data_IF_718123352557
#
_entry.id   IF_718123352557
#
_cell.length_a   1.000
_cell.length_b   1.000
_cell.length_c   1.000
_cell.angle_alpha   90.00
_cell.angle_beta   90.00
_cell.angle_gamma   90.00
#
_symmetry.space_group_name_H-M   'P 1'
#
loop_
_entity.id
_entity.type
_entity.pdbx_description
1 polymer ?
#
# COMPACT_ATOMS: atom_id res chain seq x y z
N UNK A 1 9.51 -17.18 14.28
CA UNK A 1 9.67 -15.75 15.54
C UNK A 1 8.20 -16.00 15.61
N UNK A 2 7.12 -15.27 16.97
CA UNK A 2 6.17 -15.12 17.02
C UNK A 2 5.55 -13.97 16.82
N UNK A 3 4.63 -13.12 16.23
CA UNK A 3 4.49 -11.90 16.22
C UNK A 3 2.47 -11.51 16.09
N UNK A 4 2.19 -10.95 17.01
CA UNK A 4 0.48 -10.98 17.08
C UNK A 4 0.18 -12.42 17.48
N UNK A 5 0.39 -13.15 18.02
CA UNK A 5 -0.11 -14.27 18.68
C UNK A 5 -0.02 -15.08 17.23
N UNK A 6 1.16 -15.44 16.07
CA UNK A 6 1.21 -15.71 15.28
C UNK A 6 2.71 -16.16 14.47
N UNK A 7 2.98 -17.66 14.12
CA UNK A 7 4.20 -17.74 13.55
C UNK A 7 4.39 -17.30 12.51
N UNK A 8 5.64 -15.67 12.50
CA UNK A 8 6.42 -15.53 10.98
C UNK A 8 7.62 -15.88 10.68
N UNK A 9 7.59 -16.12 9.69
CA UNK A 9 9.02 -16.48 9.67
C UNK A 9 10.08 -15.71 8.09
N UNK A 10 10.67 -15.95 7.46
CA UNK A 10 11.65 -15.41 6.90
C UNK A 10 10.94 -15.93 5.69
N UNK A 11 10.92 -15.13 4.18
CA UNK A 11 10.31 -15.86 3.08
C UNK A 11 11.55 -15.85 2.37
N UNK A 12 11.31 -17.39 1.04
CA UNK A 12 12.14 -17.26 0.53
C UNK A 12 13.09 -15.99 -0.45
N UNK A 13 12.04 -15.10 -0.31
CA UNK A 13 12.28 -14.03 -1.19
C UNK A 13 12.51 -13.06 -0.13
N UNK A 14 12.03 -12.49 0.52
CA UNK A 14 11.98 -11.24 1.83
C UNK A 14 11.89 -11.78 3.20
N UNK A 15 13.08 -10.63 3.53
CA UNK A 15 12.87 -10.73 4.93
C UNK A 15 11.56 -10.18 6.06
N UNK A 16 11.67 -10.21 7.49
CA UNK A 16 10.81 -9.50 8.31
C UNK A 16 10.56 -8.35 8.30
N UNK A 17 11.33 -7.31 7.31
CA UNK A 17 11.59 -6.15 7.88
C UNK A 17 11.18 -5.62 5.99
N UNK A 18 11.01 -4.10 6.07
CA UNK A 18 11.06 -4.03 4.80
C UNK A 18 12.33 -3.21 4.60
N UNK A 19 13.41 -4.12 3.54
CA UNK A 19 14.57 -3.37 3.35
C UNK A 19 15.09 -3.14 1.96
N UNK A 20 15.90 -2.09 1.65
CA UNK A 20 15.75 -1.43 -0.03
C UNK A 20 16.68 -2.16 -0.93
N UNK A 21 17.88 -3.01 -0.12
CA UNK A 21 18.55 -4.02 -1.04
C UNK A 21 17.44 -5.50 -1.19
N UNK A 22 16.11 -5.69 -0.68
CA UNK A 22 15.34 -6.94 -1.62
C UNK A 22 13.82 -6.17 -1.61
N UNK A 23 14.28 -4.98 -2.23
CA UNK A 23 13.06 -4.20 -2.63
C UNK A 23 13.13 -4.57 -4.52
N UNK A 24 12.35 -3.97 -5.17
CA UNK A 24 12.69 -3.89 -6.72
C UNK A 24 13.19 -5.15 -7.01
N UNK A 25 12.91 -6.52 -6.86
CA UNK A 25 13.50 -7.19 -7.48
C UNK A 25 13.00 -7.35 -8.81
N UNK A 26 13.99 -7.61 -9.79
CA UNK A 26 13.24 -7.14 -11.36
C UNK A 26 12.78 -9.05 -11.89
N UNK A 27 11.59 -8.90 -12.20
CA UNK A 27 10.41 -10.02 -12.70
C UNK A 27 10.09 -9.44 -14.16
N UNK A 28 10.19 -10.20 -15.24
CA UNK A 28 9.18 -9.87 -16.60
C UNK A 28 8.03 -10.36 -16.79
N UNK A 29 7.38 -10.80 -15.58
CA UNK A 29 6.40 -10.76 -15.92
C UNK A 29 5.32 -10.17 -16.10
N UNK A 30 4.68 -9.50 -17.45
CA UNK A 30 4.01 -8.42 -17.37
C UNK A 30 2.34 -9.07 -16.56
N UNK A 31 1.93 -8.15 -15.14
CA UNK A 31 0.96 -8.30 -14.66
C UNK A 31 -0.22 -7.65 -14.86
N UNK A 32 -0.10 -6.78 -15.68
CA UNK A 32 -0.85 -5.86 -16.28
C UNK A 32 -1.55 -5.82 -17.78
N UNK A 33 -0.92 -6.96 -18.29
CA UNK A 33 -1.23 -7.24 -19.29
C UNK A 33 -3.12 -7.82 -20.11
N UNK A 34 -3.22 -6.55 -20.99
CA UNK A 34 -4.47 -6.76 -21.43
C UNK A 34 -4.36 -7.16 -23.05
N UNK A 35 -5.26 -7.63 -23.78
CA UNK A 35 -5.80 -8.17 -25.50
C UNK A 35 -5.54 -6.92 -26.21
N UNK A 36 -4.47 -7.06 -26.95
CA UNK A 36 -4.62 -5.70 -28.15
C UNK A 36 -5.65 -5.72 -28.98
N UNK A 37 -6.79 -6.46 -28.88
CA UNK A 37 -8.26 -5.86 -29.12
C UNK A 37 -8.65 -4.81 -28.51
N UNK A 38 -8.40 -4.92 -26.68
CA UNK A 38 -8.83 -3.63 -26.46
C UNK A 38 -8.05 -1.96 -26.68
N UNK A 39 -6.98 -1.96 -26.73
CA UNK A 39 -6.63 -0.82 -26.68
C UNK A 39 -5.40 -1.05 -27.78
N UNK A 40 -5.52 -0.87 -29.39
CA UNK A 40 -4.92 -1.44 -30.18
C UNK A 40 -3.64 -0.14 -29.97
N UNK A 41 -4.16 1.29 -30.09
CA UNK A 41 -2.92 1.99 -30.06
C UNK A 41 -1.79 2.38 -28.88
N UNK A 42 -2.43 2.14 -27.57
CA UNK A 42 -1.44 2.06 -26.45
C UNK A 42 -0.77 0.70 -26.51
N UNK A 43 -1.39 -0.59 -26.99
CA UNK A 43 -0.68 -1.42 -27.41
C UNK A 43 0.81 -1.49 -28.58
N UNK A 44 0.73 -0.95 -29.29
CA UNK A 44 1.69 -0.42 -30.45
C UNK A 44 2.80 0.40 -29.89
N UNK A 45 2.21 1.42 -29.12
CA UNK A 45 2.79 2.43 -28.71
C UNK A 45 3.65 1.76 -27.61
N UNK A 46 3.67 1.07 -26.58
CA UNK A 46 4.38 0.12 -26.15
C UNK A 46 4.96 -1.54 -25.91
N UNK A 47 5.02 -1.31 -27.67
CA UNK A 47 5.79 -2.48 -28.21
C UNK A 47 7.39 -2.54 -27.83
N UNK A 48 8.51 -1.55 -28.04
CA UNK A 48 9.69 -1.53 -27.04
C UNK A 48 10.06 -1.94 -25.95
N UNK A 49 9.06 -2.16 -25.15
CA UNK A 49 9.16 -2.48 -23.87
C UNK A 49 8.64 -3.89 -23.57
N UNK A 50 8.80 -4.41 -24.30
CA UNK A 50 8.33 -5.74 -24.26
C UNK A 50 9.37 -7.07 -25.09
N UNK A 51 9.59 -8.21 -25.07
CA UNK A 51 10.61 -9.13 -25.92
C UNK A 51 9.53 -9.93 -26.61
N UNK A 52 8.14 -9.85 -26.68
CA UNK A 52 7.18 -11.22 -27.02
C UNK A 52 6.21 -9.87 -27.49
N UNK A 53 5.67 -10.16 -28.84
CA UNK A 53 4.48 -9.84 -29.50
C UNK A 53 3.05 -9.77 -28.85
N UNK A 54 3.35 -10.92 -28.47
CA UNK A 54 1.85 -10.54 -26.66
C UNK A 54 2.40 -9.92 -25.79
N UNK A 55 3.24 -9.11 -25.46
CA UNK A 55 3.68 -8.27 -24.39
C UNK A 55 3.24 -8.84 -23.49
N UNK A 56 3.79 -10.31 -23.12
CA UNK A 56 3.47 -10.89 -21.47
C UNK A 56 4.63 -10.75 -20.73
N UNK A 57 6.08 -10.78 -21.53
CA UNK A 57 7.60 -10.60 -20.91
C UNK A 57 8.18 -9.33 -21.29
N UNK A 58 8.09 -8.49 -20.47
CA UNK A 58 9.07 -7.18 -20.13
C UNK A 58 10.17 -7.25 -20.88
N UNK A 59 10.89 -6.03 -21.67
CA UNK A 59 11.80 -5.88 -21.89
C UNK A 59 13.18 -5.84 -21.12
N UNK A 60 14.44 -6.48 -20.80
CA UNK A 60 15.60 -6.25 -19.61
C UNK A 60 15.82 -4.44 -19.45
N UNK A 61 15.82 -4.31 -20.77
CA UNK A 61 15.93 -2.45 -20.77
C UNK A 61 14.65 -2.08 -19.96
N UNK A 62 13.89 -2.10 -20.46
CA UNK A 62 12.14 -1.97 -19.10
C UNK A 62 12.68 -2.15 -17.78
N UNK A 63 12.90 -3.30 -17.60
CA UNK A 63 13.05 -3.48 -16.39
C UNK A 63 14.28 -2.86 -15.12
N UNK A 64 15.33 -2.63 -15.92
CA UNK A 64 16.42 -1.94 -15.57
C UNK A 64 15.84 -0.21 -15.35
N UNK A 65 15.75 0.03 -16.58
CA UNK A 65 15.04 1.64 -16.09
C UNK A 65 13.81 1.33 -14.96
N UNK A 66 12.84 0.27 -15.16
CA UNK A 66 11.79 0.46 -13.79
C UNK A 66 12.49 0.10 -12.21
N UNK A 67 13.43 -0.42 -12.36
CA UNK A 67 13.70 -0.83 -11.30
C UNK A 67 14.26 0.38 -10.55
N UNK A 68 15.32 1.35 -11.07
CA UNK A 68 16.13 2.30 -11.08
C UNK A 68 14.93 3.49 -10.61
N UNK A 69 14.16 3.71 -11.21
CA UNK A 69 12.83 4.85 -10.68
C UNK A 69 12.27 3.90 -9.30
N UNK A 70 11.80 2.74 -9.20
CA UNK A 70 11.24 2.55 -8.12
C UNK A 70 12.17 2.24 -6.89
N UNK A 71 13.51 2.55 -7.26
CA UNK A 71 14.91 2.26 -5.98
C UNK A 71 14.45 3.71 -6.00
N UNK A 72 14.38 4.94 -6.44
CA UNK A 72 14.29 6.26 -6.16
C UNK A 72 13.31 6.79 -5.36
N UNK A 73 11.90 5.50 -6.08
CA UNK A 73 10.87 6.22 -5.55
C UNK A 73 10.77 5.82 -4.18
N UNK A 74 11.63 4.90 -3.31
CA UNK A 74 11.59 3.76 -2.11
C UNK A 74 12.44 4.68 -0.97
N UNK A 75 13.36 5.46 -1.65
CA UNK A 75 14.14 6.33 -1.20
C UNK A 75 13.20 7.60 -0.79
N UNK A 76 13.18 8.25 -2.17
CA UNK A 76 12.26 9.42 -1.14
C UNK A 76 10.81 9.33 -0.24
N UNK A 77 10.54 8.09 -0.42
CA UNK A 77 9.36 7.60 0.93
C UNK A 77 9.91 7.71 1.95
N UNK A 78 11.32 6.82 1.92
CA UNK A 78 12.20 6.68 3.76
C UNK A 78 12.38 8.14 3.86
N UNK A 79 12.58 8.85 3.16
CA UNK A 79 13.17 10.73 3.42
C UNK A 79 12.03 11.39 3.76
N UNK A 80 10.65 11.08 3.11
CA UNK A 80 9.67 11.45 3.78
C UNK A 80 9.24 11.15 4.97
N UNK A 81 9.53 10.00 5.14
CA UNK A 81 8.80 8.84 6.48
C UNK A 81 9.59 9.84 7.85
N UNK A 82 10.67 9.85 7.41
CA UNK A 82 11.98 10.34 8.46
C UNK A 82 11.55 11.92 8.96
N UNK A 83 11.22 12.84 7.52
CA UNK A 83 10.78 14.10 8.15
C UNK A 83 9.58 14.61 8.95
N UNK A 84 8.38 13.24 8.62
CA UNK A 84 7.18 13.34 9.74
C UNK A 84 7.37 13.84 10.86
N UNK A 85 7.07 14.61 11.76
CA UNK A 85 6.53 14.73 13.31
C UNK A 85 5.75 13.39 14.00
N UNK A 86 6.74 13.02 15.01
CA UNK A 86 6.39 11.74 15.68
C UNK A 86 5.58 12.47 16.40
N UNK A 87 4.84 13.33 16.94
CA UNK A 87 3.68 14.41 17.83
C UNK A 87 2.49 14.58 17.21
N UNK A 88 2.68 14.99 16.16
CA UNK A 88 1.47 14.80 15.07
C UNK A 88 1.24 13.45 14.71
N UNK A 89 1.62 12.56 14.58
CA UNK A 89 2.00 11.44 13.99
C UNK A 89 0.76 10.79 15.22
N UNK A 90 1.04 10.45 16.45
CA UNK A 90 0.59 9.93 17.70
C UNK A 90 -0.84 10.70 17.76
N UNK A 91 -0.86 11.95 18.16
CA UNK A 91 -2.14 12.57 17.06
C UNK A 91 -2.97 12.15 16.89
N UNK A 92 -2.53 11.85 15.66
CA UNK A 92 -3.55 11.26 15.16
C UNK A 92 -3.73 9.55 15.17
N UNK A 93 -3.46 9.15 15.30
CA UNK A 93 -3.70 7.50 16.28
C UNK A 93 -4.21 7.81 16.92
N UNK A 94 -4.58 9.05 18.38
CA UNK A 94 -5.57 9.51 19.42
C UNK A 94 -6.75 9.60 18.24
N UNK A 95 -7.02 10.71 17.30
CA UNK A 95 -7.95 11.36 16.83
C UNK A 95 -9.15 9.81 15.77
N UNK A 96 -8.04 8.86 15.03
CA UNK A 96 -8.58 7.41 14.80
C UNK A 96 -9.11 6.45 15.53
N UNK A 97 -8.89 6.59 16.99
CA UNK A 97 -9.66 5.79 17.87
C UNK A 97 -11.01 6.20 18.39
N UNK A 98 -10.75 7.78 18.54
CA UNK A 98 -12.13 8.26 19.15
C UNK A 98 -13.23 8.42 17.25
N UNK A 99 -12.84 7.89 16.12
CA UNK A 99 -13.03 7.74 14.84
C UNK A 99 -14.35 7.13 14.58
N UNK A 100 -13.65 5.63 15.43
CA UNK A 100 -15.48 4.43 15.24
C UNK A 100 -15.41 3.68 16.67
N UNK A 101 -16.39 3.99 16.80
CA UNK A 101 -16.96 2.80 18.19
C UNK A 101 -16.24 1.49 18.17
N UNK A 102 -15.28 0.89 19.02
CA UNK A 102 -15.29 -0.10 19.35
C UNK A 102 -13.72 -0.68 18.42
N UNK A 103 -13.59 0.42 17.90
CA UNK A 103 -11.68 0.47 17.16
C UNK A 103 -11.02 -0.24 18.55
N UNK A 104 -10.00 -0.82 18.78
CA UNK A 104 -9.24 -1.41 19.71
C UNK A 104 -8.03 -2.06 19.26
N UNK A 105 -7.28 -1.75 20.34
CA UNK A 105 -5.67 -2.36 19.94
C UNK A 105 -6.20 -3.72 20.26
N UNK A 106 -4.97 -4.63 19.21
CA UNK A 106 -5.27 -6.26 19.72
C UNK A 106 -4.03 -6.35 19.43
N UNK A 107 -2.90 -7.68 20.84
CA UNK A 107 -1.80 -8.07 21.00
C UNK A 107 -1.55 -9.35 20.17
N UNK A 108 -2.75 -10.42 19.62
CA UNK A 108 -2.88 -11.51 19.32
C UNK A 108 -4.61 -11.58 18.17
N UNK A 109 -3.87 -11.72 16.47
CA UNK A 109 -4.89 -12.17 15.78
C UNK A 109 -5.23 -13.48 15.44
N UNK A 110 -5.16 -14.39 16.70
CA UNK A 110 -5.76 -15.50 16.88
C UNK A 110 -7.58 -15.30 17.16
N UNK A 111 -7.75 -14.34 17.85
CA UNK A 111 -9.49 -14.14 18.03
C UNK A 111 -9.83 -13.33 16.90
N UNK A 112 -9.42 -13.29 15.35
CA UNK A 112 -9.55 -13.03 14.54
C UNK A 112 -10.16 -13.18 13.42
N UNK A 113 -9.83 -14.71 13.29
CA UNK A 113 -9.45 -15.83 12.62
C UNK A 113 -11.00 -15.76 11.96
N UNK A 114 -10.90 -16.02 10.56
CA UNK A 114 -12.32 -15.98 9.81
C UNK A 114 -13.56 -15.48 10.60
N UNK A 115 -13.21 -13.97 11.25
CA UNK A 115 -13.35 -13.12 11.46
C UNK A 115 -13.80 -11.68 10.46
N UNK A 116 -14.63 -11.31 9.95
CA UNK A 116 -15.22 -9.90 9.31
C UNK A 116 -14.96 -8.54 10.13
N UNK A 117 -14.40 -7.91 9.81
CA UNK A 117 -13.75 -6.51 10.50
C UNK A 117 -13.08 -5.42 9.44
N UNK A 118 -12.78 -4.33 10.10
CA UNK A 118 -12.00 -3.05 10.13
C UNK A 118 -10.79 -3.24 10.68
N UNK A 119 -9.47 -3.26 10.21
CA UNK A 119 -8.47 -3.14 10.43
C UNK A 119 -7.64 -1.81 10.31
N UNK A 120 -6.46 -1.90 11.11
CA UNK A 120 -5.41 -0.87 11.00
C UNK A 120 -4.18 -1.43 11.18
N UNK A 121 -3.33 -0.93 10.70
CA UNK A 121 -1.78 -1.69 10.80
C UNK A 121 -1.19 -0.38 11.09
N UNK A 122 -0.41 -0.16 12.00
CA UNK A 122 0.40 1.14 12.34
C UNK A 122 2.00 0.60 12.05
N UNK A 123 2.59 1.26 11.30
CA UNK A 123 4.06 0.89 11.01
C UNK A 123 5.15 1.99 11.58
N UNK A 124 5.18 1.95 12.99
CA UNK A 124 5.57 3.55 13.80
C UNK A 124 6.87 4.09 12.90
N UNK A 125 7.91 2.90 13.04
CA UNK A 125 8.99 3.31 12.05
C UNK A 125 8.86 4.40 11.56
N UNK A 126 7.96 4.26 10.55
CA UNK A 126 7.41 4.88 9.14
C UNK A 126 6.36 6.24 9.58
N UNK A 127 6.23 6.41 10.72
CA UNK A 127 4.71 7.06 10.60
C UNK A 127 3.74 7.03 10.07
N UNK A 128 3.34 5.58 9.37
CA UNK A 128 2.07 5.31 8.76
C UNK A 128 1.17 4.53 8.97
N UNK A 129 0.01 4.70 8.95
CA UNK A 129 -0.78 3.73 8.96
C UNK A 129 -1.70 2.72 7.75
N UNK A 130 -2.10 1.99 7.78
CA UNK A 130 -3.12 1.05 6.51
C UNK A 130 -4.34 0.65 7.20
N UNK A 131 -5.27 1.29 6.93
CA UNK A 131 -6.64 0.81 7.06
C UNK A 131 -7.10 0.14 6.07
N UNK A 132 -7.71 -1.31 6.73
CA UNK A 132 -8.47 -2.05 5.09
C UNK A 132 -9.25 -2.46 6.13
N UNK A 133 -10.17 -3.85 5.37
CA UNK A 133 -11.48 -4.23 5.53
C UNK A 133 -11.75 -6.09 5.25
N UNK A 134 -12.01 -6.58 5.18
CA UNK A 134 -12.33 -7.80 4.88
C UNK A 134 -13.83 -8.69 5.43
N UNK A 135 -13.97 -9.80 4.66
CA UNK A 135 -15.19 -10.08 5.50
C UNK A 135 -14.81 -11.30 5.41
N UNK A 136 -15.85 -12.57 6.42
CA UNK A 136 -15.54 -13.20 7.11
C UNK A 136 -15.38 -14.14 6.24
N UNK A 137 -15.23 -14.48 4.69
CA UNK A 137 -14.84 -15.59 3.73
C UNK A 137 -13.21 -15.53 4.12
N UNK A 138 -12.38 -14.45 4.47
CA UNK A 138 -11.10 -14.29 5.07
C UNK A 138 -10.63 -14.13 5.86
N UNK A 139 -11.43 -12.75 6.97
CA UNK A 139 -11.22 -12.56 7.95
C UNK A 139 -10.23 -11.77 8.19
N UNK A 140 -10.14 -11.22 8.89
CA UNK A 140 -8.97 -10.06 9.31
C UNK A 140 -7.90 -10.56 9.66
N UNK A 141 -7.51 -11.40 10.55
CA UNK A 141 -5.76 -12.32 10.70
C UNK A 141 -5.54 -12.72 9.50
N UNK A 142 -6.46 -13.14 8.44
CA UNK A 142 -5.80 -13.74 7.18
C UNK A 142 -5.43 -12.78 6.06
N UNK A 143 -6.04 -11.74 5.88
CA UNK A 143 -6.05 -10.31 5.57
C UNK A 143 -4.64 -9.76 5.69
N UNK A 144 -4.38 -9.61 7.14
CA UNK A 144 -2.85 -8.68 7.73
C UNK A 144 -1.81 -9.91 7.31
N UNK A 145 -2.11 -10.91 7.51
CA UNK A 145 -1.01 -12.08 6.89
C UNK A 145 -0.60 -12.11 5.39
N UNK A 146 -1.60 -11.70 5.02
CA UNK A 146 -1.81 -11.69 3.39
C UNK A 146 -0.54 -10.46 3.21
N UNK A 147 -0.74 -9.37 4.18
CA UNK A 147 -0.18 -8.35 3.44
C UNK A 147 1.48 -8.26 3.63
N UNK A 148 1.71 -8.98 4.63
CA UNK A 148 2.99 -9.00 5.46
C UNK A 148 3.75 -9.92 4.57
N UNK A 149 2.73 -11.08 3.91
CA UNK A 149 3.76 -12.06 3.03
C UNK A 149 3.83 -12.30 1.43
N UNK A 150 2.76 -11.27 0.94
CA UNK A 150 2.59 -10.73 -0.57
C UNK A 150 3.64 -9.77 -0.54
N UNK A 151 3.94 -9.75 -1.90
CA UNK A 151 4.81 -8.95 -2.64
C UNK A 151 4.47 -8.25 -3.73
N UNK A 152 4.20 -6.34 -4.12
CA UNK A 152 3.52 -6.71 -4.68
C UNK A 152 4.43 -6.85 -6.34
N UNK A 153 3.60 -7.12 -7.29
CA UNK A 153 4.09 -6.86 -8.84
C UNK A 153 5.23 -6.21 -9.03
N UNK A 154 6.16 -6.74 -9.73
CA UNK A 154 7.34 -5.67 -9.81
C UNK A 154 7.18 -4.34 -10.64
N UNK A 155 6.49 -4.62 -11.59
CA UNK A 155 5.84 -3.92 -12.71
C UNK A 155 4.33 -2.74 -12.70
N UNK A 156 4.08 -3.30 -11.12
CA UNK A 156 3.02 -2.25 -10.17
C UNK A 156 4.05 -1.44 -9.19
N UNK A 157 4.79 -1.37 -8.79
CA UNK A 157 5.79 -0.74 -7.72
C UNK A 157 5.32 0.71 -7.50
N UNK A 158 5.12 1.02 -8.91
CA UNK A 158 4.49 3.04 -8.95
C UNK A 158 3.64 2.65 -9.38
N UNK A 159 2.89 3.82 -8.87
CA UNK A 159 1.63 4.24 -9.44
C UNK A 159 1.78 5.67 -9.59
N UNK A 160 1.33 6.25 -10.90
CA UNK A 160 1.80 7.94 -11.07
C UNK A 160 3.22 8.09 -11.44
N UNK A 161 3.99 9.23 -10.82
CA UNK A 161 5.00 9.43 -10.68
C UNK A 161 6.10 8.72 -9.54
N UNK A 162 7.10 9.27 -9.89
CA UNK A 162 8.34 8.68 -8.94
C UNK A 162 8.19 9.42 -7.87
N UNK A 163 8.07 10.47 -7.52
CA UNK A 163 7.86 12.19 -6.71
C UNK A 163 6.05 11.75 -5.73
N UNK A 164 5.48 10.99 -6.58
CA UNK A 164 3.90 11.25 -6.23
C UNK A 164 3.75 9.24 -5.85
N UNK A 165 4.27 8.15 -6.08
CA UNK A 165 4.10 7.53 -5.62
C UNK A 165 4.25 7.10 -3.60
N UNK A 166 3.37 6.54 -3.69
CA UNK A 166 3.16 5.89 -2.08
C UNK A 166 3.46 4.47 -2.03
N UNK A 167 4.34 4.23 -0.94
CA UNK A 167 4.96 2.45 -0.82
C UNK A 167 3.56 1.85 -0.96
N UNK A 168 3.85 1.02 -1.41
CA UNK A 168 2.27 -0.05 -1.13
C UNK A 168 2.65 -0.93 0.19
N UNK A 169 1.62 -1.15 1.00
CA UNK A 169 1.62 -1.93 2.18
C UNK A 169 2.01 -3.28 2.31
N UNK A 170 2.03 -4.08 1.15
CA UNK A 170 2.44 -5.65 0.69
C UNK A 170 4.07 -5.11 0.32
N UNK A 171 4.47 -3.64 0.25
CA UNK A 171 5.70 -3.74 0.72
C UNK A 171 6.52 -3.54 2.13
N UNK A 172 6.03 -3.58 2.90
CA UNK A 172 6.55 -4.18 4.21
C UNK A 172 5.47 -5.36 4.57
N UNK A 173 6.49 -5.63 6.01
CA UNK A 173 6.90 -7.17 6.33
C UNK A 173 6.08 -6.89 7.76
N UNK A 174 5.98 -8.30 8.28
CA UNK A 174 5.49 -8.56 9.56
C UNK A 174 6.10 -7.81 10.45
N UNK A 175 7.51 -7.56 10.93
CA UNK A 175 7.88 -6.86 12.05
C UNK A 175 7.95 -5.30 11.35
N UNK A 176 7.42 -4.75 10.59
CA UNK A 176 7.10 -3.23 10.34
C UNK A 176 6.08 -3.05 10.33
N UNK A 177 4.85 -3.94 11.63
CA UNK A 177 3.83 -3.96 11.53
C UNK A 177 4.00 -3.58 13.25
N UNK A 178 3.73 -2.50 13.99
CA UNK A 178 4.10 -2.16 15.51
C UNK A 178 2.97 -2.55 16.10
N UNK A 179 1.46 -1.97 15.72
CA UNK A 179 0.43 -1.92 16.03
C UNK A 179 -1.10 -2.25 15.49
N UNK A 180 -1.77 -2.95 16.01
CA UNK A 180 -2.57 -3.31 15.24
C UNK A 180 -4.47 -3.27 15.88
N UNK A 181 -5.27 -2.25 15.37
CA UNK A 181 -5.88 -1.81 15.45
C UNK A 181 -7.27 -2.73 15.03
N UNK A 182 -8.35 -3.19 15.26
CA UNK A 182 -9.21 -3.77 15.08
C UNK A 182 -11.20 -3.49 15.90
N UNK A 183 -12.08 -3.25 14.51
CA UNK A 183 -13.38 -3.03 14.84
C UNK A 183 -14.24 -3.81 14.20
N UNK A 184 -15.87 -4.12 14.76
CA UNK A 184 -17.04 -4.67 13.79
C UNK A 184 -17.75 -3.85 13.45
N UNK A 185 -17.31 -3.01 12.55
CA UNK A 185 -18.52 -1.77 12.22
C UNK A 185 -19.58 -2.47 11.65
N UNK A 186 -21.19 -2.12 11.75
CA UNK A 186 -21.96 -2.47 11.30
C UNK A 186 -21.79 -1.61 9.66
N UNK A 187 -21.40 -0.99 9.22
CA UNK A 187 -20.89 -0.76 7.73
C UNK A 187 -19.45 -0.44 7.45
N UNK A 188 -18.50 -1.47 7.18
CA UNK A 188 -17.05 -1.28 7.10
C UNK A 188 -16.72 -0.36 6.16
N UNK A 189 -17.09 -0.24 5.06
CA UNK A 189 -16.94 0.97 3.94
C UNK A 189 -16.57 2.38 4.15
N UNK A 190 -18.63 2.90 5.19
CA UNK A 190 -18.46 3.84 5.99
C UNK A 190 -17.26 4.02 6.80
N UNK A 191 -17.24 3.14 7.76
CA UNK A 191 -16.14 3.06 8.48
C UNK A 191 -14.37 3.66 8.38
N UNK A 192 -14.28 2.50 7.66
CA UNK A 192 -13.18 3.07 6.93
C UNK A 192 -12.95 4.49 6.07
N UNK A 193 -13.79 4.80 5.54
CA UNK A 193 -13.68 6.08 4.67
C UNK A 193 -13.82 7.24 5.84
N UNK A 194 -14.08 7.09 7.02
CA UNK A 194 -13.99 7.62 8.13
C UNK A 194 -12.52 7.80 8.54
N UNK A 195 -12.11 6.59 9.22
CA UNK A 195 -10.65 6.64 9.58
C UNK A 195 -9.86 7.01 8.41
N UNK A 196 -9.75 7.41 7.29
CA UNK A 196 -9.21 7.40 6.00
C UNK A 196 -8.87 9.19 6.13
N UNK A 197 -10.00 9.64 6.29
CA UNK A 197 -10.41 11.13 6.51
C UNK A 197 -9.57 11.60 7.89
N UNK A 198 -9.58 11.14 9.02
CA UNK A 198 -9.16 11.11 10.39
C UNK A 198 -7.22 11.29 10.84
N UNK A 199 -7.32 10.22 9.84
CA UNK A 199 -5.83 9.60 10.09
C UNK A 199 -5.07 10.92 8.91
N UNK A 200 -5.44 11.25 8.01
CA UNK A 200 -4.61 12.78 7.72
C UNK A 200 -4.01 12.06 6.55
N UNK A 201 -3.34 12.64 5.38
CA UNK A 201 -2.94 11.99 4.08
C UNK A 201 -1.42 11.85 4.36
N UNK A 202 -1.14 12.36 5.05
CA UNK A 202 0.53 12.19 5.43
C UNK A 202 1.00 10.80 6.04
N UNK A 203 -0.07 10.83 6.81
CA UNK A 203 0.06 9.26 7.89
C UNK A 203 -0.62 7.80 7.26
N UNK A 204 -1.19 8.37 5.54
CA UNK A 204 -1.98 7.13 5.26
C UNK A 204 -1.30 6.44 4.47
N UNK A 205 -1.06 5.16 4.39
CA UNK A 205 -0.11 4.11 3.52
C UNK A 205 -1.11 3.51 2.53
N UNK A 206 -2.30 3.38 2.26
CA UNK A 206 -3.21 3.46 1.39
C UNK A 206 -2.80 3.73 0.15
N UNK A 207 -2.90 2.96 -0.94
CA UNK A 207 -2.83 4.08 -2.45
C UNK A 207 -4.21 4.37 -3.11
N UNK A 208 -5.12 3.61 -2.64
CA UNK A 208 -6.36 3.46 -3.33
C UNK A 208 -7.49 3.52 -2.34
N UNK A 209 -8.62 4.54 -2.70
CA UNK A 209 -10.26 4.68 -1.94
C UNK A 209 -10.39 2.85 -1.96
N UNK A 210 -11.09 2.03 -0.75
CA UNK A 210 -11.39 1.10 -0.48
C UNK A 210 -12.93 0.36 -1.58
N UNK A 211 -12.03 -0.46 -2.28
CA UNK A 211 -13.32 -0.84 -3.76
C UNK A 211 -12.31 -1.88 -4.18
N UNK A 212 -13.28 -2.79 -5.15
CA UNK A 212 -12.88 -4.21 -5.82
C UNK A 212 -11.46 -3.97 -6.48
N UNK A 213 -10.81 -4.51 -5.95
CA UNK A 213 -9.10 -4.28 -6.19
C UNK A 213 -9.00 -4.29 -8.13
N UNK A 214 -9.77 -5.55 -8.62
CA UNK A 214 -9.73 -5.38 -10.26
C UNK A 214 -10.71 -3.97 -11.05
N UNK A 215 -11.32 -3.44 -10.67
CA UNK A 215 -11.74 -2.49 -11.08
C UNK A 215 -11.10 -1.18 -10.80
N UNK A 216 -10.52 -1.40 -9.55
CA UNK A 216 -9.75 0.00 -9.20
C UNK A 216 -7.99 0.02 -9.69
N UNK A 217 -7.75 -1.64 -10.18
CA UNK A 217 -6.32 -1.62 -10.91
C UNK A 217 -6.68 -0.97 -12.39
N UNK A 218 -7.92 -1.53 -13.02
CA UNK A 218 -7.99 -0.76 -13.85
C UNK A 218 -8.60 0.37 -14.75
N UNK A 219 -9.20 1.28 -13.18
CA UNK A 219 -9.24 2.44 -13.49
C UNK A 219 -8.32 3.48 -13.14
N UNK A 220 -7.36 2.68 -12.33
CA UNK A 220 -6.22 3.59 -12.04
C UNK A 220 -4.88 3.44 -13.28
N UNK A 221 -5.15 2.70 -13.95
CA UNK A 221 -4.54 2.48 -15.54
C UNK A 221 -5.09 3.41 -16.63
N UNK A 222 -6.17 3.98 -15.70
CA UNK A 222 -6.99 4.80 -16.39
C UNK A 222 -7.20 6.81 -16.10
N UNK A 223 -6.04 6.85 -15.18
CA UNK A 223 -5.86 8.06 -15.17
C UNK A 223 -6.92 8.92 -13.84
N UNK A 224 -8.16 8.29 -13.44
CA UNK A 224 -8.83 9.06 -12.21
C UNK A 224 -9.10 9.05 -10.76
N UNK A 225 -8.77 9.81 -10.03
CA UNK A 225 -8.97 10.18 -9.06
C UNK A 225 -9.40 9.52 -8.19
N UNK A 226 -8.84 8.02 -8.04
CA UNK A 226 -9.28 6.94 -6.56
C UNK A 226 -7.81 6.10 -6.63
N UNK A 227 -6.90 7.18 -6.85
CA UNK A 227 -5.36 6.56 -6.40
C UNK A 227 -5.19 7.76 -5.48
N UNK A 228 -4.69 7.22 -4.58
CA UNK A 228 -3.80 8.39 -3.53
C UNK A 228 -2.39 8.63 -3.96
N UNK A 229 -1.90 9.85 -4.16
CA UNK A 229 -0.25 10.13 -4.62
C UNK A 229 -0.33 11.17 -3.25
N UNK A 230 0.95 11.36 -2.90
CA UNK A 230 1.61 12.28 -1.86
C UNK A 230 2.94 13.18 -2.79
N UNK A 231 3.02 14.20 -2.47
CA UNK A 231 4.28 14.80 -2.79
C UNK A 231 5.36 14.60 -1.92
N UNK A 232 6.06 14.25 -2.61
CA UNK A 232 7.73 13.33 -1.52
C UNK A 232 8.49 14.48 -2.05
N UNK A 233 8.72 15.35 -2.63
CA UNK A 233 9.62 16.31 -3.14
C UNK A 233 9.39 17.24 -2.39
N UNK A 234 8.17 17.57 -2.37
CA UNK A 234 8.61 18.87 -1.15
C UNK A 234 9.50 19.11 -0.13
N UNK A 235 10.11 19.88 0.19
CA UNK A 235 11.26 20.20 1.29
C UNK A 235 10.61 21.09 2.44
N UNK A 236 9.06 21.60 1.94
CA UNK A 236 7.73 21.92 3.04
C UNK A 236 7.87 23.44 2.77
N UNK A 237 6.89 23.76 2.18
CA UNK A 237 6.15 24.91 2.64
C UNK A 237 4.56 24.52 2.51
N UNK A 238 4.05 23.68 3.89
CA UNK A 238 2.44 23.74 3.60
C UNK A 238 1.79 25.32 3.85
N UNK A 239 1.68 25.47 1.93
CA UNK A 239 0.66 27.01 2.06
C UNK A 239 -1.00 26.26 2.43
N UNK A 240 -1.13 27.11 3.40
CA UNK A 240 -2.57 27.09 3.84
C UNK A 240 -3.32 27.84 2.62
N UNK A 241 -4.27 26.94 2.05
CA UNK A 241 -5.09 27.48 0.86
C UNK A 241 -6.35 28.05 1.96
N UNK A 242 -6.49 28.84 3.00
CA UNK A 242 -7.60 29.49 3.00
C UNK A 242 -8.90 30.23 1.83
N UNK A 243 -9.67 29.59 2.20
CA UNK A 243 -10.67 30.38 1.37
C UNK A 243 -11.62 29.43 0.73
N UNK A 244 -13.31 29.76 1.25
CA UNK A 244 -13.50 30.56 1.32
C UNK A 244 -15.46 30.24 1.39
#
# INVERSE_FOLDING_TARGET
>A
MEHFGVRVQRGPKNGLRLVREEYARISKTNTTWFPRERFPKLWEAQADNFEDADHRILSDEWCQRHRALALENFDLNMQFFERLDRGSFEAAVARMLETVPGLTEIYDLGPWEKKAGLYVMVLDEYKQMYVGHTGAANGVKARIRQHWSSSKAFDRLLWGTVEGSILSIDSFRALDTTRIFVAKPRNRELAEAKLIRAIGREFLANRVYGGSPRLVTMQAALGDGLVFTRDLADDGVIAETDGG
#
